data_IF_898045591273
#
_entry.id   IF_898045591273
#
_cell.length_a   1.000
_cell.length_b   1.000
_cell.length_c   1.000
_cell.angle_alpha   90.00
_cell.angle_beta   90.00
_cell.angle_gamma   90.00
#
_symmetry.space_group_name_H-M   'P 1'
#
loop_
_entity.id
_entity.type
_entity.pdbx_description
1 polymer ?
#
# COMPACT_ATOMS: atom_id res chain seq x y z
N UNK A 1 -5.78 11.91 9.21
CA UNK A 1 -5.05 11.46 9.62
C UNK A 1 -5.03 9.97 10.29
N UNK A 2 -4.33 8.68 9.99
CA UNK A 2 -4.47 7.77 10.72
C UNK A 2 -4.00 7.31 12.00
N UNK A 3 -4.37 6.97 12.81
CA UNK A 3 -3.72 6.43 13.76
C UNK A 3 -2.91 5.34 14.16
N UNK A 4 -1.90 5.19 13.88
CA UNK A 4 -0.87 3.81 13.72
C UNK A 4 -0.81 3.33 15.33
N UNK A 5 -1.64 2.35 15.59
CA UNK A 5 -1.73 2.10 16.85
C UNK A 5 -0.82 0.46 17.01
N UNK A 6 -0.13 0.11 16.47
CA UNK A 6 0.62 -1.04 16.25
C UNK A 6 1.93 -0.87 15.79
N UNK A 7 3.09 -1.02 16.38
CA UNK A 7 4.59 -1.25 15.96
C UNK A 7 4.62 -2.59 14.79
N UNK A 8 4.07 -3.22 14.53
CA UNK A 8 3.86 -3.88 13.35
C UNK A 8 3.19 -3.29 11.93
N UNK A 9 3.91 -3.03 11.19
CA UNK A 9 3.33 -2.18 9.73
C UNK A 9 1.77 -3.56 9.12
N UNK A 10 2.08 -4.67 9.27
CA UNK A 10 0.99 -5.12 8.66
C UNK A 10 -0.30 -5.58 9.06
N UNK A 11 -0.23 -5.27 11.02
CA UNK A 11 -1.43 -5.22 11.51
C UNK A 11 -1.99 -3.55 11.34
N UNK A 12 -1.18 -2.84 11.48
CA UNK A 12 -1.14 -1.23 11.60
C UNK A 12 -1.83 -0.77 9.98
N UNK A 13 -1.60 -1.78 8.82
CA UNK A 13 -2.32 -1.29 7.85
C UNK A 13 -3.40 -2.27 7.87
N UNK A 14 -3.51 -3.54 8.01
CA UNK A 14 -4.84 -4.23 8.35
C UNK A 14 -5.59 -3.30 9.17
N UNK A 15 -5.95 -3.20 10.29
CA UNK A 15 -6.27 -2.35 11.46
C UNK A 15 -7.50 -1.26 10.44
N UNK A 16 -6.14 -0.52 10.04
CA UNK A 16 -6.53 0.92 9.08
C UNK A 16 -7.78 0.54 8.26
N UNK A 17 -7.37 -0.46 7.06
CA UNK A 17 -8.19 -1.00 6.16
C UNK A 17 -9.43 -1.50 6.62
N UNK A 18 -9.73 -2.16 7.28
CA UNK A 18 -10.74 -3.04 7.96
C UNK A 18 -11.25 -1.77 9.17
N UNK A 19 -11.10 -0.88 9.72
CA UNK A 19 -11.65 0.19 10.40
C UNK A 19 -12.31 0.96 9.52
N UNK A 20 -11.61 1.81 8.59
CA UNK A 20 -11.91 2.86 7.23
C UNK A 20 -12.53 2.93 6.38
N UNK A 21 -12.21 1.43 5.72
CA UNK A 21 -13.14 1.04 4.90
C UNK A 21 -13.64 0.05 4.91
N UNK A 22 -14.14 -0.71 6.13
CA UNK A 22 -14.81 -1.73 6.25
C UNK A 22 -14.36 -3.18 5.61
N UNK A 23 -13.13 -3.24 4.84
CA UNK A 23 -12.49 -4.07 4.76
C UNK A 23 -12.76 -5.78 6.14
N UNK A 24 -13.18 -6.55 5.18
CA UNK A 24 -12.50 -7.85 6.43
C UNK A 24 -11.08 -8.79 5.96
N UNK A 25 -10.37 -9.31 7.02
CA UNK A 25 -9.09 -9.94 7.24
C UNK A 25 -8.57 -10.30 5.50
N UNK A 26 -9.62 -11.41 4.97
CA UNK A 26 -9.28 -11.57 3.66
C UNK A 26 -9.52 -10.90 2.70
N UNK A 27 -9.92 -9.86 2.56
CA UNK A 27 -9.76 -8.60 1.51
C UNK A 27 -8.73 -7.75 2.24
N UNK A 28 -8.66 -7.33 3.11
CA UNK A 28 -7.46 -6.79 3.79
C UNK A 28 -6.23 -7.13 3.84
N UNK A 29 -5.96 -9.00 3.63
CA UNK A 29 -4.73 -9.85 3.34
C UNK A 29 -4.28 -9.79 2.21
N UNK A 30 -5.30 -9.64 0.98
CA UNK A 30 -5.28 -9.51 -0.07
C UNK A 30 -4.21 -7.96 -0.85
N UNK A 31 -4.54 -6.83 0.28
CA UNK A 31 -3.95 -5.90 -0.16
C UNK A 31 -2.94 -5.53 0.58
N UNK A 32 -2.15 -6.35 1.77
CA UNK A 32 -1.05 -6.59 2.21
C UNK A 32 -0.08 -7.26 1.40
N UNK A 33 -0.77 -8.28 0.91
CA UNK A 33 0.19 -9.31 -0.21
C UNK A 33 0.87 -8.05 -1.45
N UNK A 34 0.19 -7.02 -1.64
CA UNK A 34 0.58 -6.03 -2.54
C UNK A 34 1.74 -5.65 -1.97
N UNK A 35 1.60 -4.97 -1.08
CA UNK A 35 2.24 -3.87 -0.79
C UNK A 35 3.48 -4.65 0.31
N UNK A 36 3.82 -5.73 0.15
CA UNK A 36 4.61 -7.16 0.76
C UNK A 36 5.37 -7.11 -0.41
N UNK A 37 4.77 -6.74 -1.38
CA UNK A 37 5.45 -7.37 -2.75
C UNK A 37 6.30 -6.11 -3.41
N UNK A 38 5.76 -4.50 -2.83
CA UNK A 38 6.06 -3.51 -3.07
C UNK A 38 7.63 -3.12 -2.55
N UNK A 39 7.13 -3.32 -1.10
CA UNK A 39 7.87 -2.53 0.03
C UNK A 39 8.45 -3.68 0.78
N UNK A 40 7.92 -5.07 1.14
CA UNK A 40 8.02 -5.39 2.46
C UNK A 40 7.58 -4.58 3.82
N UNK A 41 6.72 -3.70 3.38
CA UNK A 41 5.20 -3.46 4.27
C UNK A 41 6.23 -1.79 4.96
N UNK A 42 7.46 -1.48 4.38
CA UNK A 42 8.49 -0.53 4.49
C UNK A 42 7.69 1.10 3.91
N UNK A 43 7.96 2.01 4.53
CA UNK A 43 7.49 3.08 4.40
C UNK A 43 8.67 4.15 3.49
N UNK A 44 9.63 3.76 4.25
CA UNK A 44 11.06 4.54 3.43
C UNK A 44 11.85 4.10 2.73
N UNK A 45 11.58 3.43 1.66
CA UNK A 45 12.07 2.50 0.91
C UNK A 45 11.97 3.12 -0.43
N UNK A 46 13.48 3.00 -1.48
CA UNK A 46 13.04 3.55 -2.56
C UNK A 46 13.22 2.18 -3.51
N UNK A 47 13.03 2.48 -5.22
CA UNK A 47 13.55 1.35 -5.73
C UNK A 47 14.46 1.12 -5.44
N UNK A 48 14.69 -1.00 -5.68
CA UNK A 48 15.86 -1.19 -5.44
C UNK A 48 16.25 -1.47 -4.03
N UNK A 49 15.66 -1.05 -3.35
CA UNK A 49 15.78 -1.74 -2.26
C UNK A 49 16.54 -0.09 -1.04
N UNK A 50 16.71 0.42 -1.73
CA UNK A 50 17.49 2.16 -0.70
C UNK A 50 16.92 2.21 0.32
N UNK A 51 16.49 2.27 1.64
CA UNK A 51 15.89 2.91 2.61
C UNK A 51 16.74 4.26 3.00
N UNK A 52 15.59 4.99 3.59
CA UNK A 52 15.73 6.76 3.12
C UNK A 52 14.97 7.37 3.12
N UNK A 53 15.86 8.61 2.86
CA UNK A 53 15.02 9.53 2.56
C UNK A 53 14.16 9.07 0.39
N UNK A 54 13.20 10.17 0.03
CA UNK A 54 12.71 9.69 -1.46
C UNK A 54 13.94 10.06 -2.26
N UNK A 55 13.77 9.28 -3.15
CA UNK A 55 15.05 9.98 -4.29
C UNK A 55 14.46 11.10 -4.92
N UNK A 56 15.19 12.19 -5.36
CA UNK A 56 14.41 13.37 -6.27
C UNK A 56 14.34 13.06 -7.83
N UNK A 57 14.02 11.89 -8.05
CA UNK A 57 13.77 11.71 -9.32
C UNK A 57 12.30 11.38 -9.46
N UNK A 58 11.05 11.36 -10.28
CA UNK A 58 9.54 11.88 -9.99
C UNK A 58 9.28 10.39 -11.60
N UNK A 59 10.49 10.20 -12.48
CA UNK A 59 9.93 8.97 -13.61
C UNK A 59 8.88 8.39 -12.91
N UNK A 60 7.48 8.25 -13.80
CA UNK A 60 6.99 7.28 -13.55
C UNK A 60 6.79 5.80 -14.40
N UNK A 61 8.17 5.29 -13.56
CA UNK A 61 8.70 4.14 -14.27
C UNK A 61 8.91 3.47 -13.28
N UNK A 62 9.55 2.12 -13.98
CA UNK A 62 9.81 0.76 -12.97
C UNK A 62 11.52 1.16 -11.95
N UNK A 63 11.62 2.48 -12.30
CA UNK A 63 13.54 2.76 -11.91
C UNK A 63 13.09 3.55 -10.33
N UNK A 64 11.80 4.03 -9.97
CA UNK A 64 11.94 5.63 -9.32
C UNK A 64 10.72 5.26 -8.35
N UNK A 65 10.28 4.32 -8.15
CA UNK A 65 9.29 3.85 -6.98
C UNK A 65 9.73 4.43 -5.35
N UNK A 66 8.89 5.05 -4.81
CA UNK A 66 9.15 5.45 -3.25
C UNK A 66 7.78 4.74 -2.44
N UNK A 67 8.30 4.25 -0.92
CA UNK A 67 7.58 4.14 0.16
C UNK A 67 6.87 2.86 0.03
N UNK A 68 5.73 3.05 0.50
CA UNK A 68 4.74 1.39 0.59
C UNK A 68 3.95 0.79 -0.56
N UNK A 69 3.51 1.50 -1.16
CA UNK A 69 3.25 0.86 -2.22
C UNK A 69 3.79 1.38 -3.52
N UNK A 70 5.04 1.57 -3.28
CA UNK A 70 6.06 1.86 -4.85
C UNK A 70 5.85 3.39 -5.65
N UNK A 71 5.20 4.06 -5.03
CA UNK A 71 4.59 5.68 -5.39
C UNK A 71 5.17 5.99 -6.83
N UNK A 72 5.38 6.32 -8.20
CA UNK A 72 6.07 6.90 -9.04
C UNK A 72 5.52 8.12 -9.30
N UNK A 73 6.35 8.72 -10.15
CA UNK A 73 5.53 9.61 -10.54
C UNK A 73 4.86 10.86 -9.83
N UNK A 74 3.70 11.69 -10.39
CA UNK A 74 2.92 12.30 -9.40
C UNK A 74 1.86 11.60 -8.33
N UNK A 75 2.24 10.66 -8.32
CA UNK A 75 1.64 10.04 -6.96
C UNK A 75 2.83 10.07 -5.84
N UNK A 76 3.83 9.73 -6.14
CA UNK A 76 5.35 10.11 -4.96
C UNK A 76 5.29 11.36 -5.07
N UNK A 77 4.69 12.48 -5.41
CA UNK A 77 4.69 13.85 -5.32
C UNK A 77 3.82 14.00 -3.85
N UNK A 78 3.08 13.55 -4.45
CA UNK A 78 1.59 13.67 -3.58
C UNK A 78 1.71 12.98 -2.15
N UNK A 79 2.28 11.93 -2.17
CA UNK A 79 2.63 11.38 -0.83
C UNK A 79 3.84 12.42 -0.01
N UNK A 80 5.04 12.55 -0.89
CA UNK A 80 5.51 13.72 -0.05
C UNK A 80 5.44 15.39 0.49
N UNK A 81 4.12 15.25 -0.30
CA UNK A 81 3.32 16.56 -0.12
C UNK A 81 2.48 16.51 1.12
N UNK A 82 1.92 15.30 0.73
CA UNK A 82 0.67 14.88 2.34
C UNK A 82 1.50 14.81 3.37
N UNK A 83 2.88 13.83 3.24
CA UNK A 83 3.71 13.91 4.70
C UNK A 83 4.08 15.27 4.75
N UNK A 84 4.59 16.52 4.10
CA UNK A 84 5.01 17.94 4.73
C UNK A 84 3.68 18.24 5.19
N UNK A 85 2.46 18.32 4.33
CA UNK A 85 1.62 19.27 5.10
C UNK A 85 0.55 18.83 6.65
N UNK A 86 0.95 17.44 6.56
CA UNK A 86 0.27 17.12 8.10
C UNK A 86 2.14 16.83 9.32
N UNK A 87 2.96 17.90 8.59
CA UNK A 87 4.36 17.28 9.54
C UNK A 87 5.06 15.83 9.84
N UNK A 88 4.64 15.27 8.56
CA UNK A 88 4.88 13.77 8.85
C UNK A 88 6.48 13.43 8.50
N UNK A 89 6.97 12.74 8.88
CA UNK A 89 8.16 12.49 7.94
C UNK A 89 7.81 11.12 6.26
N UNK A 90 7.91 11.75 5.13
CA UNK A 90 7.26 10.57 4.33
C UNK A 90 7.86 8.96 4.36
N UNK A 91 9.01 9.01 4.90
CA UNK A 91 9.56 7.58 5.35
C UNK A 91 8.25 6.85 6.04
N UNK A 92 7.85 7.59 6.84
CA UNK A 92 6.63 7.21 8.43
C UNK A 92 5.98 6.33 8.02
N UNK A 93 5.43 5.37 8.57
CA UNK A 93 4.22 3.92 8.15
C UNK A 93 3.11 5.14 8.22
N UNK A 94 2.53 6.02 9.34
CA UNK A 94 1.91 7.19 9.17
C UNK A 94 1.31 7.58 8.02
N UNK A 95 2.81 8.59 7.26
CA UNK A 95 2.64 9.27 6.22
C UNK A 95 1.65 8.55 5.16
N UNK A 96 2.39 6.96 5.16
CA UNK A 96 2.18 6.32 3.52
C UNK A 96 0.83 5.42 3.82
N UNK A 97 -0.12 5.24 4.93
CA UNK A 97 -1.33 4.85 5.32
C UNK A 97 -2.09 6.32 5.13
N UNK A 98 -1.73 7.52 5.22
CA UNK A 98 -2.50 8.32 5.35
C UNK A 98 -2.87 9.19 4.22
N UNK A 99 -2.03 9.01 2.81
CA UNK A 99 -1.45 9.00 1.39
C UNK A 99 -2.34 8.07 1.08
N UNK A 100 -1.89 6.87 1.13
CA UNK A 100 -3.43 6.03 0.66
C UNK A 100 -4.46 6.04 0.95
N UNK A 101 -5.08 6.34 2.09
CA UNK A 101 -6.60 6.61 2.86
C UNK A 101 -6.71 7.80 2.11
N UNK A 102 -6.48 8.38 1.15
CA UNK A 102 -6.07 9.96 0.79
C UNK A 102 -6.99 9.14 -1.10
N UNK A 103 -5.88 8.60 -1.23
CA UNK A 103 -6.19 8.35 -2.42
C UNK A 103 -7.42 7.36 -2.51
N UNK A 104 -7.37 5.73 -1.80
CA UNK A 104 -8.84 5.26 -1.46
C UNK A 104 -9.55 5.83 -1.37
N UNK A 105 -9.69 7.05 -1.05
CA UNK A 105 -11.30 8.26 -0.79
C UNK A 105 -11.37 8.68 -1.59
N UNK A 106 -10.48 9.20 -2.66
CA UNK A 106 -10.77 10.24 -3.75
C UNK A 106 -11.21 9.12 -4.80
N UNK A 107 -9.30 9.36 -6.14
CA UNK A 107 -9.09 9.05 -6.97
C UNK A 107 -9.37 7.51 -6.99
N UNK A 108 -8.69 6.90 -5.93
CA UNK A 108 -9.01 5.43 -6.42
C UNK A 108 -10.28 4.52 -5.57
N UNK A 109 -11.69 5.52 -5.13
CA UNK A 109 -12.55 5.40 -4.30
C UNK A 109 -12.91 3.73 -4.80
N UNK A 110 -12.74 3.27 -6.24
CA UNK A 110 -13.50 2.09 -7.32
C UNK A 110 -12.37 1.19 -6.48
N UNK A 111 -11.30 1.06 -6.35
CA UNK A 111 -10.71 0.11 -6.01
C UNK A 111 -11.25 -0.66 -4.33
N UNK A 112 -11.60 0.08 -3.64
CA UNK A 112 -12.28 -0.43 -2.34
C UNK A 112 -13.82 -1.09 -2.87
N UNK A 113 -14.46 -0.61 -3.58
CA UNK A 113 -15.65 -0.78 -3.93
C UNK A 113 -15.09 -2.65 -4.63
N UNK A 114 -14.73 -2.26 -5.43
CA UNK A 114 -13.94 -3.62 -6.05
C UNK A 114 -13.38 -4.80 -5.68
N UNK A 115 -12.77 -4.37 -4.36
CA UNK A 115 -12.72 -5.51 -3.13
C UNK A 115 -13.35 -6.38 -2.23
N UNK A 116 -14.05 -5.06 -1.65
CA UNK A 116 -15.67 -5.82 -1.25
C UNK A 116 -16.82 -6.73 -2.01
N UNK A 117 -16.29 -6.96 -3.20
CA UNK A 117 -17.20 -7.46 -3.81
C UNK A 117 -16.28 -8.79 -3.80
N UNK A 118 -15.05 -8.77 -3.46
CA UNK A 118 -14.11 -10.45 -3.60
C UNK A 118 -14.15 -11.11 -2.70
N UNK A 119 -14.18 -12.29 -3.12
CA UNK A 119 -14.16 -13.24 -1.77
C UNK A 119 -13.40 -14.52 -1.07
N UNK A 120 -11.93 -14.39 -1.61
CA UNK A 120 -10.57 -14.55 -1.60
C UNK A 120 -9.45 -13.52 -1.58
N UNK A 121 -8.33 -14.35 -0.53
CA UNK A 121 -7.16 -13.08 -0.51
C UNK A 121 -6.72 -12.75 -2.13
N UNK A 122 -6.56 -13.87 -2.88
CA UNK A 122 -6.56 -14.08 -4.30
C UNK A 122 -7.06 -12.94 -5.13
N UNK A 123 -7.98 -13.09 -5.38
CA UNK A 123 -9.00 -12.09 -5.99
C UNK A 123 -8.69 -10.62 -5.11
N UNK A 124 -9.01 -10.32 -3.82
CA UNK A 124 -8.86 -9.07 -3.42
C UNK A 124 -6.99 -8.67 -3.78
N UNK A 125 -5.86 -9.42 -4.39
CA UNK A 125 -5.06 -9.12 -4.58
C UNK A 125 -4.77 -8.99 -5.64
N UNK A 126 -5.62 -9.13 -6.72
CA UNK A 126 -6.12 -8.97 -7.95
C UNK A 126 -6.41 -7.71 -8.38
N UNK A 127 -7.30 -7.36 -7.52
CA UNK A 127 -8.49 -6.34 -7.64
C UNK A 127 -7.39 -4.98 -6.96
N UNK A 128 -6.88 -4.99 -6.27
CA UNK A 128 -5.49 -3.91 -5.76
C UNK A 128 -4.54 -3.94 -6.70
N UNK A 129 -3.98 -5.27 -7.52
CA UNK A 129 -3.03 -4.98 -8.67
C UNK A 129 -3.27 -4.02 -9.22
N UNK A 130 -4.58 -4.20 -10.12
CA UNK A 130 -5.27 -3.88 -11.33
C UNK A 130 -5.65 -2.62 -11.33
N UNK A 131 -6.60 -2.43 -9.97
CA UNK A 131 -6.76 -0.99 -9.92
C UNK A 131 -6.16 -0.04 -9.14
N UNK A 132 -5.29 -0.46 -8.62
CA UNK A 132 -4.05 0.57 -7.23
C UNK A 132 -2.80 0.46 -8.00
N UNK A 133 -2.41 -0.58 -7.86
CA UNK A 133 -0.43 -0.41 -7.89
C UNK A 133 -0.30 -0.27 -9.59
N UNK A 134 -1.18 -0.96 -10.81
CA UNK A 134 -0.46 -1.29 -11.93
C UNK A 134 0.34 -1.12 -12.33
N UNK A 135 0.96 -2.14 -12.20
CA UNK A 135 2.04 -3.17 -11.80
C UNK A 135 2.42 -3.75 -13.97
N UNK A 136 3.68 -3.21 -14.51
CA UNK A 136 3.75 -3.67 -15.41
C UNK A 136 3.98 -5.06 -15.65
N UNK A 137 4.65 -5.79 -14.82
CA UNK A 137 5.00 -7.20 -14.11
C UNK A 137 4.59 -7.18 -12.77
N UNK A 138 3.17 -8.26 -13.01
CA UNK A 138 2.39 -7.58 -11.21
C UNK A 138 3.08 -9.02 -10.13
N UNK A 139 4.11 -9.91 -10.95
CA UNK A 139 4.20 -11.01 -9.85
C UNK A 139 3.35 -11.39 -9.15
N UNK A 140 1.94 -11.80 -9.96
CA UNK A 140 1.06 -12.17 -8.92
C UNK A 140 0.83 -13.66 -8.04
N UNK A 141 1.93 -14.33 -8.08
CA UNK A 141 2.06 -15.84 -8.04
C UNK A 141 2.60 -15.38 -6.24
N UNK A 142 3.52 -14.39 -6.35
CA UNK A 142 4.42 -14.26 -4.83
C UNK A 142 3.23 -13.04 -4.38
N UNK A 143 2.42 -12.17 -4.46
CA UNK A 143 1.27 -11.30 -3.74
C UNK A 143 0.03 -12.78 -3.68
N UNK A 144 -0.20 -13.42 -4.31
CA UNK A 144 -1.59 -14.20 -3.65
C UNK A 144 -0.79 -15.40 -2.50
N UNK A 145 0.20 -15.50 -2.65
CA UNK A 145 1.34 -16.28 -1.65
C UNK A 145 1.68 -15.36 -0.20
N UNK A 146 1.55 -14.09 -0.35
CA UNK A 146 1.72 -13.44 0.62
C UNK A 146 0.56 -12.98 2.02
N UNK A 147 -0.66 -12.91 0.39
CA UNK A 147 -2.09 -12.77 1.28
C UNK A 147 -1.67 -14.03 2.16
N UNK A 148 -2.01 -14.93 1.47
CA UNK A 148 -2.37 -16.42 1.97
C UNK A 148 -1.61 -16.43 3.06
N UNK A 149 -0.28 -16.09 3.36
CA UNK A 149 0.53 -16.02 4.60
C UNK A 149 -0.07 -15.15 5.81
N UNK A 150 -0.24 -13.82 5.67
CA UNK A 150 -0.88 -12.92 6.25
C UNK A 150 -1.74 -13.41 6.92
N UNK A 151 -3.17 -13.81 5.73
CA UNK A 151 -4.60 -14.47 6.71
C UNK A 151 -4.14 -15.84 7.40
N UNK A 152 -2.96 -16.61 7.07
CA UNK A 152 -3.02 -17.64 8.44
C UNK A 152 -2.80 -17.14 9.12
N UNK A 153 -1.53 -16.23 9.45
CA UNK A 153 -1.08 -15.83 10.73
C UNK A 153 -1.93 -14.93 11.33
N UNK A 154 -3.05 -14.70 11.25
CA UNK A 154 -4.38 -13.53 11.36
C UNK A 154 -4.49 -12.54 10.90
N UNK A 155 -3.40 -12.09 10.10
CA UNK A 155 -2.75 -10.44 9.33
C UNK A 155 -1.36 -10.42 9.76
#
# INVERSE_FOLDING_TARGET
MPTVSSSDPAKAIADNLEQKFGLNATQAAGVLGNLQQESGLQGDINQGGAKGAPSSNFADDNGNGWGLAQWGGTRKQGEIDYAKQNGLDPGSLQANIGFMDKELSTDYSKTISDIKNTSSTDQAAMVWDKDYELASDPQMANRDQYAQQFLQQGL
#
